data_IF_531576097036
#
_entry.id   IF_531576097036
#
_cell.length_a   1.000
_cell.length_b   1.000
_cell.length_c   1.000
_cell.angle_alpha   90.00
_cell.angle_beta   90.00
_cell.angle_gamma   90.00
#
_symmetry.space_group_name_H-M   'P 1'
#
loop_
_entity.id
_entity.type
_entity.pdbx_description
1 polymer ?
#
# COMPACT_ATOMS: atom_id res chain seq x y z
N UNK A 1 -13.81 -1.40 -19.52
CA UNK A 1 -12.52 -1.99 -19.88
C UNK A 1 -12.14 -3.42 -19.19
N UNK A 2 -11.36 -3.80 -20.49
CA UNK A 2 -11.17 -4.99 -19.81
C UNK A 2 -10.26 -5.90 -19.05
N UNK A 3 -9.70 -7.39 -18.43
CA UNK A 3 -8.56 -7.20 -17.51
C UNK A 3 -7.74 -7.22 -18.12
N UNK A 4 -7.34 -7.21 -19.39
CA UNK A 4 -6.24 -7.12 -20.27
C UNK A 4 -5.65 -5.95 -20.67
N UNK A 5 -6.78 -5.00 -20.82
CA UNK A 5 -6.38 -3.88 -20.84
C UNK A 5 -6.13 -3.20 -19.95
N UNK A 6 -6.47 -3.77 -18.34
CA UNK A 6 -6.13 -2.93 -17.09
C UNK A 6 -4.42 -3.50 -17.17
N UNK A 7 -4.38 -4.67 -17.12
CA UNK A 7 -2.76 -5.15 -16.93
C UNK A 7 -1.91 -4.23 -17.68
N UNK A 8 -2.37 -4.20 -19.04
CA UNK A 8 -1.53 -3.49 -20.15
C UNK A 8 -1.29 -2.02 -19.50
N UNK A 9 -2.36 -1.18 -18.88
CA UNK A 9 -1.88 0.16 -18.82
C UNK A 9 -1.47 0.33 -16.99
N UNK A 10 -1.58 -0.95 -16.38
CA UNK A 10 -0.75 -0.63 -15.11
C UNK A 10 0.79 -1.07 -15.23
N UNK A 11 1.07 -2.04 -16.19
CA UNK A 11 2.47 -2.03 -16.84
C UNK A 11 3.13 -1.07 -17.22
N UNK A 12 2.13 -0.06 -18.30
CA UNK A 12 3.09 1.17 -18.52
C UNK A 12 3.22 2.12 -17.65
N UNK A 13 2.38 2.17 -16.81
CA UNK A 13 2.64 3.25 -15.54
C UNK A 13 3.19 2.52 -14.41
N UNK A 14 3.42 1.86 -14.81
CA UNK A 14 4.54 1.15 -13.65
C UNK A 14 5.93 1.31 -14.37
N UNK A 15 5.86 1.06 -15.92
CA UNK A 15 7.38 1.71 -16.59
C UNK A 15 7.95 3.28 -16.61
N UNK A 16 6.68 4.03 -16.47
CA UNK A 16 6.87 5.60 -16.61
C UNK A 16 7.43 5.64 -15.21
N UNK A 17 6.49 5.19 -13.97
CA UNK A 17 7.35 5.43 -12.71
C UNK A 17 9.10 4.97 -12.89
N UNK A 18 8.97 3.76 -13.02
CA UNK A 18 10.58 3.73 -12.98
C UNK A 18 11.70 4.18 -13.81
N UNK A 19 11.17 4.42 -15.17
CA UNK A 19 11.99 5.44 -15.78
C UNK A 19 12.31 6.83 -15.33
N UNK A 20 10.70 7.21 -14.85
CA UNK A 20 11.21 8.64 -14.21
C UNK A 20 11.61 8.61 -12.74
N UNK A 21 11.73 7.89 -12.10
CA UNK A 21 12.88 7.70 -10.69
C UNK A 21 14.50 7.18 -11.36
N UNK A 22 14.56 6.80 -12.57
CA UNK A 22 16.10 6.90 -12.80
C UNK A 22 15.55 7.97 -13.61
N UNK A 23 15.59 8.72 -13.97
CA UNK A 23 15.88 10.01 -14.77
C UNK A 23 15.85 11.02 -13.92
N UNK A 24 15.22 11.23 -12.60
CA UNK A 24 15.35 11.90 -11.01
C UNK A 24 16.73 11.67 -10.58
N UNK A 25 17.45 10.45 -10.24
CA UNK A 25 18.13 9.84 -9.97
C UNK A 25 19.17 9.99 -11.04
N UNK A 26 19.36 10.37 -12.17
CA UNK A 26 20.53 10.94 -12.99
C UNK A 26 20.59 12.75 -12.74
N UNK A 27 19.34 13.52 -12.44
CA UNK A 27 18.94 14.77 -12.64
C UNK A 27 19.95 15.28 -11.20
N UNK A 28 19.37 14.55 -10.13
CA UNK A 28 20.10 14.48 -9.06
C UNK A 28 21.90 14.29 -8.66
N UNK A 29 22.17 13.54 -9.11
CA UNK A 29 23.65 12.95 -9.08
C UNK A 29 24.27 13.91 -10.65
N UNK A 30 23.38 14.63 -11.62
CA UNK A 30 24.14 15.66 -12.33
C UNK A 30 24.54 17.22 -11.49
N UNK A 31 23.40 17.00 -11.00
CA UNK A 31 22.99 18.49 -10.03
C UNK A 31 24.74 18.38 -8.67
N UNK A 32 24.69 17.40 -8.46
CA UNK A 32 25.87 16.62 -7.05
C UNK A 32 26.69 17.15 -8.51
N UNK A 33 27.47 16.38 -9.30
CA UNK A 33 28.64 16.30 -10.00
C UNK A 33 28.72 17.83 -10.81
N UNK A 34 28.35 19.08 -10.98
CA UNK A 34 27.84 20.41 -11.31
C UNK A 34 28.52 20.83 -10.13
N UNK A 35 27.71 21.23 -9.22
CA UNK A 35 27.83 22.17 -7.79
C UNK A 35 28.97 21.70 -7.05
N UNK A 36 29.32 20.63 -6.64
CA UNK A 36 30.45 20.10 -5.98
C UNK A 36 31.39 19.15 -6.55
N UNK A 37 31.51 18.38 -7.01
CA UNK A 37 32.96 17.59 -7.74
C UNK A 37 32.12 16.30 -8.78
N UNK A 38 32.38 15.81 -9.81
CA UNK A 38 31.96 15.25 -10.94
C UNK A 38 31.72 13.80 -10.06
N UNK A 39 33.20 13.67 -9.42
CA UNK A 39 33.53 12.41 -8.94
C UNK A 39 32.66 11.90 -7.92
N UNK A 40 31.92 12.99 -7.39
CA UNK A 40 31.17 12.88 -6.21
C UNK A 40 29.99 12.77 -6.62
N UNK A 41 29.33 13.48 -8.22
CA UNK A 41 28.30 12.84 -9.18
C UNK A 41 27.76 11.65 -9.12
N UNK A 42 29.38 11.20 -9.78
CA UNK A 42 29.38 9.52 -10.36
C UNK A 42 29.08 8.97 -9.03
N UNK A 43 29.60 8.92 -8.11
CA UNK A 43 29.42 8.21 -6.82
C UNK A 43 28.26 8.12 -6.20
N UNK A 44 27.17 9.29 -6.23
CA UNK A 44 26.03 9.29 -6.05
C UNK A 44 24.79 8.69 -6.82
N UNK A 45 25.03 9.11 -8.26
CA UNK A 45 24.44 7.81 -8.90
C UNK A 45 24.72 6.50 -9.13
N UNK A 46 25.89 6.34 -8.88
CA UNK A 46 25.94 4.70 -8.80
C UNK A 46 25.69 4.16 -7.46
N UNK A 47 25.69 4.12 -6.43
CA UNK A 47 25.33 4.52 -5.23
C UNK A 47 23.71 4.52 -4.79
N UNK A 48 23.24 5.49 -5.65
CA UNK A 48 21.50 5.65 -5.48
C UNK A 48 21.17 4.30 -6.46
N UNK A 49 22.30 4.19 -7.44
CA UNK A 49 21.19 2.98 -8.43
C UNK A 49 21.38 1.52 -8.37
N UNK A 50 22.73 1.50 -7.09
CA UNK A 50 22.90 -0.03 -6.44
C UNK A 50 21.89 0.09 -5.61
N UNK A 51 21.52 0.89 -4.33
CA UNK A 51 20.62 1.31 -3.46
C UNK A 51 18.93 1.12 -4.09
N UNK A 52 18.88 1.38 -5.33
CA UNK A 52 17.23 1.29 -5.64
C UNK A 52 16.86 -0.38 -6.45
N UNK A 53 18.44 -0.84 -6.95
CA UNK A 53 17.85 -2.22 -7.57
C UNK A 53 18.04 -3.14 -6.33
N UNK A 54 19.13 -2.48 -5.21
CA UNK A 54 18.55 -3.32 -3.83
C UNK A 54 17.32 -3.32 -3.06
N UNK A 55 16.56 -2.01 -2.89
CA UNK A 55 15.25 -1.86 -2.66
C UNK A 55 14.13 -2.63 -3.94
N UNK A 56 14.43 -2.74 -4.73
CA UNK A 56 13.43 -3.80 -5.30
C UNK A 56 13.87 -5.11 -5.17
N UNK A 57 15.19 -5.57 -5.02
CA UNK A 57 14.81 -7.02 -4.71
C UNK A 57 14.73 -7.24 -3.33
N UNK A 58 14.46 -6.51 -2.81
CA UNK A 58 14.42 -6.37 -0.96
C UNK A 58 12.73 -6.45 -0.78
N UNK A 59 12.07 -5.65 -1.92
CA UNK A 59 10.68 -4.96 -1.57
C UNK A 59 10.13 -5.89 -0.78
N UNK A 60 10.06 -7.34 -1.14
CA UNK A 60 8.93 -8.03 -0.03
C UNK A 60 9.13 -7.82 1.37
N UNK A 61 10.83 -8.17 1.70
CA UNK A 61 11.08 -7.92 2.97
C UNK A 61 11.12 -6.22 3.70
N UNK A 62 11.44 -5.10 2.61
CA UNK A 62 11.17 -3.59 3.15
C UNK A 62 9.38 -3.29 3.44
N UNK A 63 8.97 -3.74 2.23
CA UNK A 63 7.50 -3.47 2.66
C UNK A 63 6.99 -4.04 3.84
N UNK A 64 6.98 -5.23 4.38
CA UNK A 64 6.72 -6.45 5.49
C UNK A 64 7.35 -5.60 6.84
N UNK A 65 8.46 -5.12 6.75
CA UNK A 65 9.48 -4.40 7.45
C UNK A 65 8.43 -2.99 8.41
N UNK A 66 8.20 -2.14 7.03
CA UNK A 66 7.05 -1.29 7.45
C UNK A 66 5.95 -0.86 7.57
N UNK A 67 5.27 -2.61 7.13
CA UNK A 67 4.24 -2.86 7.81
C UNK A 67 3.78 -3.83 8.88
N UNK A 68 5.21 -4.01 9.30
CA UNK A 68 5.30 -4.95 10.75
C UNK A 68 4.30 -6.43 9.97
N UNK A 69 4.94 -6.70 9.10
CA UNK A 69 3.79 -7.85 8.44
C UNK A 69 4.87 -9.17 8.88
N UNK A 70 4.67 -10.06 10.06
CA UNK A 70 5.53 -10.94 10.10
C UNK A 70 5.13 -12.50 9.30
N UNK A 71 5.85 -13.45 8.76
CA UNK A 71 6.08 -14.36 8.44
C UNK A 71 5.23 -15.64 8.95
N UNK A 72 4.29 -16.49 8.94
CA UNK A 72 3.51 -17.09 9.89
C UNK A 72 3.99 -18.95 9.19
N UNK A 73 4.06 -19.43 10.05
CA UNK A 73 4.69 -20.84 10.10
C UNK A 73 3.88 -21.58 8.80
N UNK A 74 4.18 -22.55 7.82
CA UNK A 74 3.39 -23.34 7.63
C UNK A 74 2.30 -24.02 8.03
N UNK A 75 2.42 -24.56 9.25
CA UNK A 75 1.52 -24.79 10.35
C UNK A 75 0.46 -23.96 10.85
N UNK A 76 0.94 -22.88 10.70
CA UNK A 76 -0.24 -22.09 12.10
C UNK A 76 -1.04 -21.23 10.96
N UNK A 77 -2.28 -20.96 11.11
CA UNK A 77 -3.30 -20.26 10.55
C UNK A 77 -3.55 -21.27 9.45
N UNK A 78 -4.08 -22.74 9.03
CA UNK A 78 -4.13 -23.51 7.96
C UNK A 78 -5.46 -22.43 7.29
N UNK A 79 -6.44 -23.05 8.33
CA UNK A 79 -7.51 -22.21 7.59
C UNK A 79 -7.87 -20.62 6.92
N UNK A 80 -7.09 -19.64 7.67
CA UNK A 80 -6.40 -18.58 6.81
C UNK A 80 -5.64 -18.90 5.44
N UNK A 81 -4.55 -19.42 5.01
CA UNK A 81 -4.30 -19.96 4.21
C UNK A 81 -5.03 -20.89 3.07
N UNK A 82 -5.74 -21.56 3.20
CA UNK A 82 -6.86 -22.10 2.59
C UNK A 82 -8.11 -21.35 2.24
N UNK A 83 -8.00 -20.38 3.05
CA UNK A 83 -9.26 -19.12 2.17
C UNK A 83 -8.13 -18.75 1.20
N UNK A 84 -7.11 -17.81 1.47
CA UNK A 84 -6.74 -17.07 0.67
C UNK A 84 -5.99 -18.14 -0.80
N UNK A 85 -6.09 -19.48 -0.74
CA UNK A 85 -5.94 -20.49 -1.63
C UNK A 85 -6.69 -20.16 -2.13
N UNK A 86 -8.19 -20.46 -1.55
CA UNK A 86 -9.38 -20.76 -2.79
C UNK A 86 -9.90 -19.81 -3.32
N UNK A 87 -9.49 -18.22 -3.02
CA UNK A 87 -9.42 -17.05 -3.85
C UNK A 87 -8.93 -17.18 -4.89
N UNK A 88 -7.22 -17.63 -4.58
CA UNK A 88 -6.67 -17.58 -5.78
C UNK A 88 -6.56 -18.34 -6.61
N UNK A 89 -7.30 -19.40 -6.41
CA UNK A 89 -7.93 -20.09 -7.32
C UNK A 89 -8.81 -19.91 -8.16
N UNK A 90 -9.79 -19.24 -7.63
CA UNK A 90 -10.82 -18.38 -8.28
C UNK A 90 -10.84 -17.26 -8.83
N UNK A 91 -9.42 -16.40 -8.39
CA UNK A 91 -9.01 -15.61 -9.73
C UNK A 91 -8.10 -16.24 -10.38
N UNK A 92 -7.93 -17.24 -10.41
CA UNK A 92 -6.78 -17.86 -11.40
C UNK A 92 -5.42 -17.14 -11.20
N UNK A 93 -4.76 -17.52 -10.03
CA UNK A 93 -3.57 -16.80 -10.33
C UNK A 93 -2.69 -18.04 -10.21
N UNK A 94 -1.10 -17.68 -10.74
CA UNK A 94 -0.45 -19.00 -11.10
C UNK A 94 -0.15 -19.72 -10.15
N UNK A 95 0.31 -19.50 -8.87
CA UNK A 95 0.65 -19.60 -7.12
C UNK A 95 -0.08 -18.73 -6.46
N UNK A 96 -0.38 -19.17 -5.41
CA UNK A 96 -1.04 -18.59 -4.06
C UNK A 96 -0.04 -17.70 -3.38
N UNK A 97 -0.44 -16.62 -3.20
CA UNK A 97 0.36 -15.19 -2.35
C UNK A 97 0.72 -15.85 -0.84
N UNK A 98 1.53 -15.35 -0.53
CA UNK A 98 1.93 -16.20 0.88
C UNK A 98 0.89 -15.74 2.22
N UNK A 99 0.90 -15.94 3.15
CA UNK A 99 0.26 -15.41 4.17
C UNK A 99 1.05 -14.27 5.45
N UNK A 100 0.71 -13.49 5.40
CA UNK A 100 1.69 -12.88 6.24
C UNK A 100 0.78 -11.78 7.78
N UNK A 101 1.16 -11.89 8.69
CA UNK A 101 0.00 -11.54 10.00
C UNK A 101 0.77 -10.24 10.39
N UNK A 102 0.18 -9.36 10.61
CA UNK A 102 0.43 -7.70 11.41
C UNK A 102 -0.36 -8.39 12.72
N UNK A 103 0.24 -7.94 13.69
CA UNK A 103 -0.01 -7.46 14.91
C UNK A 103 -0.67 -6.22 15.72
N UNK A 104 -1.49 -5.95 15.35
CA UNK A 104 -2.55 -4.45 14.86
C UNK A 104 -3.77 -4.74 15.42
N UNK A 105 -4.46 -4.60 16.56
CA UNK A 105 -5.81 -4.22 16.78
C UNK A 105 -7.01 -3.76 15.68
N UNK A 106 -6.42 -3.14 14.75
CA UNK A 106 -7.62 -2.17 14.05
C UNK A 106 -7.63 -3.27 12.69
N UNK A 107 -8.81 -3.29 12.66
CA UNK A 107 -9.37 -4.63 11.41
C UNK A 107 -8.65 -3.67 10.12
N UNK A 108 -7.69 -4.66 8.97
CA UNK A 108 -7.41 -3.88 7.72
C UNK A 108 -6.53 -5.18 7.26
N UNK A 109 -6.54 -5.30 6.27
CA UNK A 109 -5.30 -5.83 5.09
C UNK A 109 -5.26 -5.20 4.17
N UNK A 110 -3.75 -5.76 3.15
CA UNK A 110 -3.26 -5.58 2.39
C UNK A 110 -2.32 -6.56 1.18
N UNK A 111 -2.41 -6.40 0.20
CA UNK A 111 -1.34 -7.01 -0.88
C UNK A 111 -0.31 -6.38 -0.93
N UNK A 112 0.88 -6.85 -0.61
CA UNK A 112 2.25 -6.79 -1.41
C UNK A 112 3.15 -7.58 -2.51
N UNK A 113 3.86 -7.00 -3.04
CA UNK A 113 4.77 -7.66 -3.94
C UNK A 113 4.84 -7.22 -5.82
N UNK A 114 5.90 -7.66 -6.35
CA UNK A 114 6.45 -6.98 -7.50
C UNK A 114 5.89 -7.95 -8.41
N UNK A 115 5.18 -9.23 -8.19
CA UNK A 115 4.91 -10.27 -9.21
C UNK A 115 4.14 -10.70 -8.45
N UNK A 116 2.81 -11.57 -8.92
CA UNK A 116 2.39 -12.86 -8.27
C UNK A 116 2.85 -13.75 -7.74
N UNK A 117 3.98 -14.39 -8.09
CA UNK A 117 4.99 -15.42 -7.50
C UNK A 117 5.75 -14.73 -5.92
N UNK A 118 5.60 -13.92 -6.15
CA UNK A 118 6.40 -13.45 -5.23
C UNK A 118 5.27 -12.52 -3.83
N UNK A 119 4.30 -12.03 -4.64
CA UNK A 119 3.51 -11.42 -3.47
C UNK A 119 2.64 -12.51 -2.39
N UNK A 120 2.37 -11.60 -1.28
CA UNK A 120 1.78 -11.58 -0.06
C UNK A 120 0.41 -11.07 0.09
N UNK A 121 -0.71 -11.37 1.33
CA UNK A 121 -1.50 -11.15 1.59
C UNK A 121 -1.57 -10.82 3.41
N UNK A 122 -1.12 -9.74 3.77
CA UNK A 122 -0.82 -9.29 5.03
C UNK A 122 -2.44 -8.92 5.74
N UNK A 123 -2.56 -9.57 6.64
CA UNK A 123 -3.97 -9.35 7.82
C UNK A 123 -3.83 -9.04 8.79
N UNK A 124 -4.29 -8.11 9.55
CA UNK A 124 -4.07 -7.47 11.15
C UNK A 124 -5.06 -8.83 11.87
N UNK A 125 -3.93 -9.08 12.95
CA UNK A 125 -5.53 -9.61 14.10
C UNK A 125 -6.67 -8.92 14.46
N UNK A 126 -6.84 -7.94 14.24
CA UNK A 126 -8.13 -6.78 14.24
C UNK A 126 -8.88 -7.26 13.26
N UNK A 127 -8.68 -7.62 12.24
CA UNK A 127 -9.30 -7.75 11.39
C UNK A 127 -9.99 -9.47 11.45
N UNK A 128 -9.16 -10.26 12.21
CA UNK A 128 -9.75 -11.98 12.38
C UNK A 128 -10.43 -11.78 13.64
N UNK A 129 -10.38 -10.81 14.15
CA UNK A 129 -11.37 -11.00 15.26
C UNK A 129 -13.16 -9.90 15.19
N UNK A 130 -12.92 -9.54 14.26
CA UNK A 130 -14.37 -8.81 13.51
C UNK A 130 -14.60 -9.10 12.45
N UNK A 131 -14.44 -9.92 11.62
CA UNK A 131 -14.60 -10.12 10.08
C UNK A 131 -15.54 -11.65 10.42
N UNK A 132 -16.20 -12.06 9.85
CA UNK A 132 -17.11 -13.59 9.93
C UNK A 132 -16.13 -13.90 8.67
N UNK A 133 -15.89 -15.11 8.46
CA UNK A 133 -15.48 -16.07 7.33
C UNK A 133 -15.96 -15.45 6.03
N UNK A 134 -17.55 -15.50 6.01
CA UNK A 134 -17.45 -14.94 4.49
C UNK A 134 -16.98 -13.46 4.18
N UNK A 135 -17.41 -12.51 5.04
CA UNK A 135 -16.70 -11.44 4.69
C UNK A 135 -15.36 -11.23 4.68
N UNK A 136 -14.61 -11.90 5.53
CA UNK A 136 -12.94 -12.14 5.60
C UNK A 136 -12.80 -12.68 4.11
N UNK A 137 -13.57 -13.61 3.42
CA UNK A 137 -13.09 -14.13 2.23
C UNK A 137 -13.44 -13.01 1.07
N UNK A 138 -14.35 -11.88 0.99
CA UNK A 138 -14.87 -10.96 0.47
C UNK A 138 -13.23 -9.97 0.17
N UNK A 139 -12.75 -9.79 1.67
CA UNK A 139 -11.51 -9.01 1.63
C UNK A 139 -10.72 -9.15 1.35
N UNK A 140 -10.42 -10.85 1.39
CA UNK A 140 -9.27 -11.71 0.43
C UNK A 140 -9.47 -11.77 -0.51
N UNK A 141 -10.78 -11.49 -1.36
CA UNK A 141 -11.54 -10.90 -2.93
C UNK A 141 -10.34 -10.14 -3.47
N UNK A 142 -11.00 -9.26 -2.57
CA UNK A 142 -10.40 -7.85 -2.64
C UNK A 142 -8.82 -7.52 -3.18
N UNK A 143 -8.21 -7.81 -1.96
CA UNK A 143 -6.68 -8.50 -2.58
C UNK A 143 -5.91 -9.00 -3.22
N UNK A 144 -6.55 -10.06 -3.16
CA UNK A 144 -6.45 -10.94 -4.71
C UNK A 144 -6.87 -10.22 -6.22
N UNK A 145 -7.36 -9.94 -6.06
CA UNK A 145 -7.76 -8.86 -7.35
C UNK A 145 -6.95 -7.73 -7.35
N UNK A 146 -6.67 -7.46 -6.34
CA UNK A 146 -5.10 -6.05 -6.83
C UNK A 146 -4.04 -7.12 -6.97
N UNK A 147 -3.70 -8.08 -6.85
CA UNK A 147 -2.42 -8.74 -7.69
C UNK A 147 -3.01 -9.62 -8.86
N UNK A 148 -3.91 -10.15 -9.01
CA UNK A 148 -4.36 -10.18 -10.44
C UNK A 148 -3.78 -9.55 -11.26
N UNK A 149 -4.80 -7.92 -11.28
CA UNK A 149 -5.06 -7.07 -11.54
C UNK A 149 -3.29 -6.41 -11.85
N UNK A 150 -2.31 -6.17 -10.93
CA UNK A 150 -0.99 -6.18 -11.12
C UNK A 150 -0.78 -4.61 -10.55
N UNK A 151 -2.15 -4.45 -9.89
CA UNK A 151 -2.08 -3.06 -9.26
C UNK A 151 -0.77 -2.69 -7.97
N UNK A 152 -0.71 -4.22 -7.69
CA UNK A 152 0.16 -4.77 -5.85
C UNK A 152 1.74 -4.03 -6.37
N UNK A 153 2.24 -4.01 -8.02
CA UNK A 153 3.54 -3.58 -8.53
C UNK A 153 3.44 -2.71 -8.78
N UNK A 154 2.49 -1.52 -9.10
CA UNK A 154 2.44 -0.19 -9.00
C UNK A 154 2.50 0.03 -7.63
N UNK A 155 1.99 -0.60 -6.68
CA UNK A 155 1.75 0.49 -4.69
C UNK A 155 3.00 -0.10 -4.50
N UNK A 156 3.53 -0.93 -4.45
CA UNK A 156 4.89 -1.60 -3.62
C UNK A 156 5.98 -0.25 -4.86
N UNK A 157 6.15 -0.56 -5.75
CA UNK A 157 7.26 0.52 -6.44
C UNK A 157 6.87 2.07 -5.74
N UNK A 158 5.70 2.35 -5.87
CA UNK A 158 5.57 3.54 -5.18
C UNK A 158 5.93 3.64 -3.66
N UNK A 159 6.01 3.06 -3.18
CA UNK A 159 6.11 2.69 -1.12
C UNK A 159 8.03 2.52 -1.40
N UNK A 160 8.47 1.79 -2.34
CA UNK A 160 9.81 1.76 -2.15
C UNK A 160 10.73 3.23 -2.89
N UNK A 161 10.06 3.72 -3.62
CA UNK A 161 10.53 5.05 -4.56
C UNK A 161 10.55 5.96 -3.39
N UNK A 162 9.50 5.78 -2.71
CA UNK A 162 8.89 6.82 -1.50
C UNK A 162 10.12 6.69 -0.88
N UNK A 163 10.05 5.17 -0.16
CA UNK A 163 11.05 5.46 0.96
C UNK A 163 12.27 5.64 0.74
N UNK A 164 12.80 5.58 -0.92
CA UNK A 164 14.24 6.18 -0.63
C UNK A 164 14.57 7.32 -1.45
N UNK A 165 13.25 8.35 -1.24
CA UNK A 165 13.45 9.76 -1.64
C UNK A 165 13.46 10.27 0.07
N UNK A 166 12.90 9.75 0.65
CA UNK A 166 12.47 9.88 2.10
C UNK A 166 14.00 9.58 3.22
N UNK A 167 14.77 8.77 2.35
CA UNK A 167 15.80 8.26 2.95
C UNK A 167 17.11 9.28 2.46
N UNK A 168 16.90 9.84 0.89
CA UNK A 168 17.98 10.89 0.61
C UNK A 168 17.05 12.38 1.55
N UNK A 169 16.27 12.78 1.41
CA UNK A 169 15.42 13.92 2.20
C UNK A 169 16.21 14.00 4.02
N UNK A 170 16.47 12.82 4.55
CA UNK A 170 16.57 12.29 5.64
C UNK A 170 18.67 12.86 5.82
N UNK A 171 18.77 12.01 5.04
CA UNK A 171 20.74 11.99 4.90
C UNK A 171 20.99 13.42 4.86
N UNK A 172 20.34 13.86 3.56
CA UNK A 172 20.50 15.72 3.17
C UNK A 172 20.60 16.56 4.13
N UNK A 173 18.92 16.52 4.40
CA UNK A 173 18.74 17.31 6.38
C UNK A 173 19.65 17.51 7.64
N UNK A 174 20.37 15.87 7.55
CA UNK A 174 21.29 15.56 8.73
C UNK A 174 22.69 16.20 8.13
N UNK A 175 22.92 16.14 7.03
CA UNK A 175 24.29 17.08 6.39
C UNK A 175 23.77 18.22 6.74
N UNK A 176 23.22 18.97 6.21
CA UNK A 176 22.67 20.16 6.54
C UNK A 176 22.73 20.92 8.36
N UNK A 177 22.65 20.15 9.26
CA UNK A 177 22.26 20.39 10.58
C UNK A 177 23.47 19.92 10.76
N UNK A 178 24.67 18.47 10.73
CA UNK A 178 25.36 18.32 11.73
C UNK A 178 26.78 18.49 10.33
N UNK A 179 26.89 18.66 9.47
CA UNK A 179 27.53 19.32 8.31
C UNK A 179 27.92 20.78 7.96
N UNK A 180 27.56 21.78 9.31
CA UNK A 180 27.45 23.31 9.08
C UNK A 180 28.74 24.10 9.81
N UNK A 181 30.01 23.38 8.73
CA UNK A 181 30.80 24.41 8.53
C UNK A 181 30.49 26.01 8.02
N UNK A 182 31.24 26.72 8.67
CA UNK A 182 31.23 28.08 8.09
C UNK A 182 31.95 28.52 6.85
N UNK A 183 31.88 27.40 6.00
CA UNK A 183 32.91 27.49 4.76
C UNK A 183 32.09 27.80 3.61
N UNK A 184 32.83 27.93 2.32
CA UNK A 184 32.42 28.58 1.15
C UNK A 184 31.66 26.97 0.47
N UNK A 185 32.23 25.99 1.05
CA UNK A 185 31.62 24.63 0.60
C UNK A 185 30.16 24.21 1.35
N UNK A 186 29.78 24.71 2.67
CA UNK A 186 28.65 24.27 3.35
C UNK A 186 27.63 25.63 2.38
N UNK A 187 27.71 26.17 2.14
CA UNK A 187 26.70 26.91 1.36
C UNK A 187 26.40 26.35 0.12
N UNK A 188 27.30 25.43 -0.55
CA UNK A 188 27.18 24.95 -1.73
C UNK A 188 26.27 23.28 -1.53
N UNK A 189 26.33 23.16 -0.41
CA UNK A 189 26.24 22.01 0.03
C UNK A 189 24.71 22.35 0.70
N UNK A 190 24.24 23.08 1.35
CA UNK A 190 23.16 23.65 1.51
C UNK A 190 21.90 24.23 0.33
N UNK A 191 22.08 24.14 -0.82
CA UNK A 191 21.60 24.50 -2.13
C UNK A 191 21.50 23.50 -2.48
N UNK A 192 22.22 21.83 -2.82
CA UNK A 192 22.22 20.95 -3.22
C UNK A 192 20.92 20.51 -2.66
N UNK A 193 20.87 20.19 -1.10
CA UNK A 193 20.14 19.49 -0.96
C UNK A 193 19.08 20.51 -0.93
N UNK A 194 18.46 21.78 -1.09
CA UNK A 194 17.71 22.55 -0.58
C UNK A 194 16.94 22.45 -2.42
N UNK A 195 17.82 21.74 -3.47
CA UNK A 195 17.35 21.84 -4.93
C UNK A 195 16.71 20.04 -5.23
N UNK A 196 17.49 19.60 -4.80
CA UNK A 196 16.88 17.86 -4.33
C UNK A 196 15.92 17.61 -4.01
N UNK A 197 16.04 18.28 -2.40
CA UNK A 197 14.81 18.30 -1.93
C UNK A 197 13.23 18.71 -2.34
N UNK A 198 13.47 20.20 -3.49
CA UNK A 198 12.53 20.60 -4.22
C UNK A 198 12.44 19.95 -5.66
N UNK A 199 12.98 19.21 -6.62
CA UNK A 199 12.65 17.84 -7.31
C UNK A 199 12.34 16.82 -6.39
N UNK A 200 12.69 16.23 -5.18
CA UNK A 200 12.14 15.13 -5.39
C UNK A 200 10.70 15.07 -4.13
N UNK A 201 10.40 16.25 -3.94
CA UNK A 201 8.82 16.38 -3.02
C UNK A 201 7.98 16.10 -4.36
N UNK A 202 8.00 17.00 -5.31
CA UNK A 202 6.55 16.58 -6.75
C UNK A 202 6.78 15.12 -6.96
N UNK A 203 8.32 14.77 -7.45
CA UNK A 203 8.09 12.79 -7.69
C UNK A 203 7.41 12.20 -6.42
N UNK A 204 7.97 12.28 -5.25
CA UNK A 204 7.07 11.43 -4.39
C UNK A 204 5.52 11.86 -4.48
N UNK A 205 4.77 12.61 -4.58
CA UNK A 205 3.91 13.40 -4.45
C UNK A 205 3.00 13.31 -5.83
N UNK A 206 3.52 12.62 -6.83
CA UNK A 206 3.35 11.89 -7.91
C UNK A 206 3.18 10.73 -8.25
N UNK A 207 4.19 10.13 -7.36
CA UNK A 207 4.53 8.22 -7.19
C UNK A 207 2.94 7.96 -5.88
N UNK A 208 2.81 9.14 -5.17
CA UNK A 208 1.50 8.75 -4.12
C UNK A 208 -0.03 9.00 -5.29
N UNK A 209 -0.06 9.60 -6.09
CA UNK A 209 -1.27 9.78 -6.37
C UNK A 209 -1.22 9.04 -7.49
N UNK A 210 0.17 8.21 -7.96
CA UNK A 210 -0.20 6.83 -8.87
C UNK A 210 -1.04 5.97 -8.42
N UNK A 211 -0.20 5.67 -7.01
CA UNK A 211 0.02 4.34 -6.55
C UNK A 211 -2.00 4.35 -5.99
N UNK A 212 -2.87 4.98 -5.95
CA UNK A 212 -3.86 5.71 -5.50
C UNK A 212 -5.30 5.98 -6.64
N UNK A 213 -5.75 5.59 -7.27
CA UNK A 213 -6.38 5.46 -7.83
C UNK A 213 -7.87 4.84 -7.27
N UNK A 214 -9.09 5.86 -6.61
CA UNK A 214 -10.63 5.09 -6.54
C UNK A 214 -10.84 4.46 -7.45
N UNK A 215 -11.13 4.07 -9.02
CA UNK A 215 -11.25 3.42 -9.58
C UNK A 215 -10.92 2.01 -9.81
N UNK A 216 -9.55 1.82 -9.29
CA UNK A 216 -9.01 0.63 -8.83
C UNK A 216 -9.43 -0.16 -7.95
N UNK A 217 -10.03 0.29 -6.67
CA UNK A 217 -10.93 0.59 -5.30
C UNK A 217 -12.04 -0.56 -5.89
N UNK A 218 -12.72 0.45 -6.78
CA UNK A 218 -14.16 0.06 -7.34
C UNK A 218 -13.93 -1.64 -8.09
N UNK A 219 -13.19 -1.34 -9.03
CA UNK A 219 -12.74 -2.94 -9.59
C UNK A 219 -12.23 -3.86 -8.92
N UNK A 220 -11.63 -3.22 -7.78
CA UNK A 220 -11.36 -4.38 -6.63
C UNK A 220 -12.48 -5.16 -6.09
N UNK A 221 -12.96 -4.17 -5.18
CA UNK A 221 -14.38 -4.37 -4.56
C UNK A 221 -15.34 -5.12 -6.10
N UNK A 222 -15.78 -4.46 -7.13
CA UNK A 222 -16.56 -6.04 -8.21
C UNK A 222 -15.82 -6.87 -8.62
N UNK A 223 -14.28 -6.52 -8.56
CA UNK A 223 -13.51 -7.97 -8.71
C UNK A 223 -13.23 -9.08 -7.66
N UNK A 224 -14.13 -8.86 -6.17
CA UNK A 224 -13.77 -9.83 -5.54
C UNK A 224 -15.67 -10.25 -5.61
N UNK A 225 -16.44 -9.26 -5.65
CA UNK A 225 -17.86 -9.68 -6.11
C UNK A 225 -18.20 -10.98 -7.13
N UNK A 226 -17.54 -10.43 -7.80
CA UNK A 226 -17.56 -11.46 -9.26
C UNK A 226 -16.68 -12.64 -8.95
N UNK A 227 -15.75 -12.70 -8.42
CA UNK A 227 -14.81 -14.00 -8.03
C UNK A 227 -15.60 -15.22 -6.97
N UNK A 228 -16.09 -14.51 -5.78
CA UNK A 228 -17.39 -14.88 -4.61
C UNK A 228 -18.25 -15.46 -5.15
N UNK A 229 -19.24 -14.75 -6.66
CA UNK A 229 -20.25 -14.43 -6.53
C UNK A 229 -21.21 -13.92 -5.49
N UNK A 230 -20.56 -12.43 -4.83
CA UNK A 230 -21.53 -12.70 -3.21
C UNK A 230 -21.05 -11.05 -3.23
N UNK A 231 -21.73 -10.46 -3.76
CA UNK A 231 -21.63 -8.85 -3.68
C UNK A 231 -21.71 -8.01 -1.77
N UNK A 232 -22.87 -8.81 -1.92
CA UNK A 232 -23.24 -8.69 -0.31
C UNK A 232 -22.20 -8.62 0.55
N UNK A 233 -21.37 -10.02 0.78
CA UNK A 233 -19.79 -10.23 1.80
C UNK A 233 -19.04 -8.87 1.60
N UNK A 234 -18.96 -8.28 0.39
CA UNK A 234 -18.04 -7.48 0.28
C UNK A 234 -18.50 -6.09 0.77
N UNK A 235 -19.93 -5.99 0.42
CA UNK A 235 -20.37 -4.78 0.99
C UNK A 235 -20.97 -4.68 2.68
N UNK A 236 -21.07 -5.96 3.29
CA UNK A 236 -20.94 -6.10 4.64
C UNK A 236 -19.39 -5.82 5.73
N UNK A 237 -18.45 -6.54 4.65
CA UNK A 237 -17.54 -5.88 5.26
C UNK A 237 -16.81 -4.90 5.14
N UNK A 238 -17.06 -4.19 4.18
CA UNK A 238 -16.78 -2.51 4.04
C UNK A 238 -17.74 -1.82 5.18
N UNK A 239 -18.79 -2.19 5.51
CA UNK A 239 -19.32 -1.95 6.46
C UNK A 239 -19.16 -2.02 7.98
N UNK A 240 -18.56 -3.44 8.06
CA UNK A 240 -17.91 -3.68 9.46
C UNK A 240 -16.70 -2.98 9.60
N UNK A 241 -16.04 -3.00 8.66
CA UNK A 241 -14.77 -1.86 8.57
C UNK A 241 -15.15 -0.44 9.16
N UNK A 242 -16.40 0.70 8.23
CA UNK A 242 -17.04 1.57 8.48
C UNK A 242 -17.22 1.78 9.83
N UNK A 243 -17.89 0.70 10.02
CA UNK A 243 -18.55 1.26 11.83
C UNK A 243 -17.06 0.90 12.96
N UNK A 244 -15.99 0.19 13.37
CA UNK A 244 -15.23 -0.17 13.63
C UNK A 244 -13.97 1.47 13.82
N UNK A 245 -14.20 2.03 15.09
CA UNK A 245 -13.20 2.96 15.59
C UNK A 245 -11.60 2.83 16.07
N UNK A 246 -11.57 1.54 15.62
CA UNK A 246 -9.95 1.02 16.00
C UNK A 246 -8.78 2.06 15.47
N UNK A 247 -7.79 2.31 16.14
CA UNK A 247 -6.62 2.86 14.98
C UNK A 247 -5.25 1.96 14.72
N UNK A 248 -5.06 2.07 14.04
CA UNK A 248 -3.51 1.45 13.59
C UNK A 248 -2.65 1.99 14.48
N UNK A 249 -1.65 1.48 15.45
CA UNK A 249 -0.47 1.69 15.72
C UNK A 249 0.15 1.96 15.03
N UNK A 250 0.49 1.31 13.47
CA UNK A 250 1.66 1.30 13.22
C UNK A 250 0.90 2.34 12.02
N UNK A 251 1.24 3.27 11.78
CA UNK A 251 0.22 4.03 10.94
C UNK A 251 1.82 4.96 9.96
N UNK A 252 2.85 4.31 9.40
CA UNK A 252 3.64 4.92 8.61
C UNK A 252 3.12 5.29 6.96
N UNK A 253 2.87 6.68 6.98
CA UNK A 253 2.44 7.27 5.68
C UNK A 253 2.97 7.08 4.32
N UNK A 254 3.67 6.46 4.42
CA UNK A 254 4.68 5.67 3.43
C UNK A 254 3.87 4.56 2.68
N UNK A 255 3.15 3.38 3.47
CA UNK A 255 2.74 2.18 3.68
C UNK A 255 0.76 2.62 3.75
N UNK A 256 0.81 3.68 3.97
CA UNK A 256 -0.96 4.31 4.20
C UNK A 256 -1.67 3.40 2.67
N UNK A 257 -1.18 3.67 1.88
CA UNK A 257 -2.01 3.52 0.80
C UNK A 257 -1.87 2.47 0.28
N UNK A 258 -1.44 0.87 0.73
CA UNK A 258 -1.78 -0.46 0.37
C UNK A 258 -2.66 -1.10 1.20
N UNK A 259 -2.98 -0.46 2.19
CA UNK A 259 -4.45 -0.85 3.27
C UNK A 259 -5.74 -1.12 2.63
N UNK A 260 -6.61 -1.76 3.01
CA UNK A 260 -7.57 -1.73 2.22
C UNK A 260 -8.36 -0.75 3.12
N UNK A 261 -8.48 0.08 3.93
CA UNK A 261 -9.09 1.22 4.69
C UNK A 261 -7.29 1.83 5.23
N UNK A 262 -7.59 3.34 4.60
CA UNK A 262 -6.27 4.13 4.76
C UNK A 262 -6.28 4.49 6.87
N UNK A 263 -4.93 4.24 7.19
CA UNK A 263 -4.91 4.06 8.84
C UNK A 263 -5.07 5.84 9.35
N UNK A 264 -5.29 6.94 8.37
CA UNK A 264 -4.59 7.89 8.41
C UNK A 264 -6.31 8.50 8.77
N UNK A 265 -7.27 8.04 7.61
CA UNK A 265 -8.63 8.28 7.13
C UNK A 265 -9.79 8.21 8.73
N UNK A 266 -9.50 7.81 10.02
CA UNK A 266 -9.98 7.14 10.95
C UNK A 266 -9.60 9.12 12.06
N UNK A 267 -8.24 9.01 12.20
CA UNK A 267 -7.89 10.32 12.89
C UNK A 267 -8.06 11.61 12.17
N UNK A 268 -8.09 11.90 10.84
CA UNK A 268 -8.78 12.82 10.22
C UNK A 268 -9.65 13.35 10.44
N UNK A 269 -11.03 12.21 10.53
CA UNK A 269 -12.22 12.65 10.78
C UNK A 269 -12.70 12.84 11.92
N UNK A 270 -11.85 12.99 13.46
CA UNK A 270 -12.38 13.69 14.51
C UNK A 270 -11.67 15.32 14.17
N UNK A 271 -10.58 15.14 13.42
CA UNK A 271 -10.03 16.58 13.25
C UNK A 271 -10.99 17.42 12.20
N UNK A 272 -11.62 17.19 11.80
CA UNK A 272 -12.42 17.71 10.57
C UNK A 272 -13.27 18.71 10.94
N UNK A 273 -12.76 19.72 11.86
CA UNK A 273 -12.87 21.12 12.18
C UNK A 273 -12.73 21.95 11.58
N UNK A 274 -11.34 22.03 10.72
CA UNK A 274 -10.39 22.77 10.44
C UNK A 274 -9.64 23.00 8.85
N UNK A 275 -9.62 22.27 8.28
CA UNK A 275 -9.41 22.32 6.81
C UNK A 275 -10.11 21.12 5.92
N UNK A 276 -10.94 21.66 4.52
CA UNK A 276 -11.11 20.84 3.33
C UNK A 276 -10.30 20.51 2.54
N UNK A 277 -8.65 20.80 3.03
CA UNK A 277 -7.39 19.78 2.07
C UNK A 277 -7.46 18.72 2.24
N UNK A 278 -7.77 17.86 3.49
CA UNK A 278 -7.61 16.83 3.74
C UNK A 278 -7.92 15.87 2.42
N UNK A 279 -9.05 15.99 2.12
CA UNK A 279 -9.67 15.29 1.27
C UNK A 279 -9.06 15.28 -0.09
N UNK A 280 -7.68 15.86 -0.45
CA UNK A 280 -6.86 15.25 -1.45
C UNK A 280 -6.02 14.41 -1.39
N UNK A 281 -5.96 14.38 -0.07
CA UNK A 281 -5.06 13.19 0.04
C UNK A 281 -5.58 11.82 0.67
N UNK A 282 -7.27 11.61 0.61
CA UNK A 282 -7.65 10.74 0.87
C UNK A 282 -7.16 9.23 -0.06
N UNK A 283 -6.61 8.25 0.13
CA UNK A 283 -5.91 7.62 -0.27
C UNK A 283 -7.05 6.41 -1.19
N UNK A 284 -8.07 6.87 -0.06
CA UNK A 284 -9.22 5.31 -1.22
C UNK A 284 -10.24 6.26 -0.88
N UNK A 285 -11.21 5.91 -2.27
CA UNK A 285 -13.06 6.15 -1.91
C UNK A 285 -13.97 6.36 -0.28
N UNK A 286 -14.19 6.95 -0.12
CA UNK A 286 -15.07 6.88 1.13
C UNK A 286 -15.91 5.63 1.32
N UNK A 287 -15.63 4.80 2.46
CA UNK A 287 -15.86 3.21 2.17
C UNK A 287 -17.92 3.17 1.83
N UNK A 288 -18.57 4.66 2.19
CA UNK A 288 -20.11 4.76 2.33
C UNK A 288 -20.37 4.18 0.32
N UNK A 289 -19.34 5.21 0.23
CA UNK A 289 -19.49 5.63 -1.69
C UNK A 289 -18.95 3.84 -2.46
N UNK A 290 -17.99 3.10 -1.76
CA UNK A 290 -17.87 1.34 -1.94
C UNK A 290 -18.56 0.79 -1.94
N UNK A 291 -19.70 0.73 -0.60
CA UNK A 291 -20.93 0.23 -0.56
C UNK A 291 -22.25 0.27 -1.69
N UNK A 292 -22.29 2.00 -1.62
CA UNK A 292 -23.54 2.21 -2.39
C UNK A 292 -23.43 1.20 -3.63
N UNK A 293 -21.69 1.54 -4.30
CA UNK A 293 -21.73 0.71 -6.03
C UNK A 293 -21.66 -0.42 -5.66
N UNK A 294 -21.71 -1.30 -4.97
CA UNK A 294 -21.66 -2.76 -4.37
C UNK A 294 -23.40 -3.02 -4.24
N UNK A 295 -23.87 -2.38 -3.51
CA UNK A 295 -25.43 -2.80 -3.44
C UNK A 295 -26.26 -2.41 -5.17
N UNK A 296 -25.80 -0.39 -5.63
CA UNK A 296 -26.44 -0.91 -6.82
C UNK A 296 -25.95 -1.48 -7.89
N UNK A 297 -24.70 -2.48 -7.58
CA UNK A 297 -24.60 -3.23 -8.88
C UNK A 297 -25.27 -4.83 -8.18
N UNK A 298 -25.42 -5.43 -7.23
CA UNK A 298 -25.87 -6.41 -6.95
C UNK A 298 -27.41 -6.47 -6.79
N UNK A 299 -27.55 -5.50 -6.77
CA UNK A 299 -29.51 -5.11 -6.56
C UNK A 299 -29.97 -5.48 -5.53
N UNK A 300 -29.21 -5.36 -4.26
CA UNK A 300 -29.35 -5.37 -2.92
C UNK A 300 -29.07 -4.21 -1.96
N UNK A 301 -29.60 -4.56 -0.80
CA UNK A 301 -29.53 -3.56 0.28
C UNK A 301 -28.85 -3.99 1.69
N UNK A 302 -28.06 -3.28 2.19
CA UNK A 302 -27.40 -3.93 3.34
C UNK A 302 -28.49 -3.63 4.35
N UNK A 303 -28.49 -4.53 5.30
CA UNK A 303 -29.04 -4.36 6.68
C UNK A 303 -29.14 -3.26 7.33
N UNK A 304 -30.07 -2.51 8.27
CA UNK A 304 -29.55 -1.34 9.23
C UNK A 304 -28.31 -1.81 10.39
N UNK A 305 -29.03 -3.23 10.76
CA UNK A 305 -27.81 -3.87 11.30
C UNK A 305 -26.84 -5.05 11.34
N UNK A 306 -25.52 -5.04 11.28
CA UNK A 306 -25.15 -6.13 10.56
C UNK A 306 -25.38 -7.44 11.63
N UNK A 307 -25.24 -8.31 10.72
CA UNK A 307 -25.99 -9.86 11.52
C UNK A 307 -24.73 -10.26 12.31
N UNK A 308 -24.96 -10.86 13.55
CA UNK A 308 -24.11 -11.34 14.86
C UNK A 308 -23.40 -12.74 14.25
N UNK A 309 -22.48 -12.71 13.06
CA UNK A 309 -22.50 -14.17 12.75
C UNK A 309 -20.34 -13.76 13.61
N UNK A 310 -20.04 -15.18 13.41
CA UNK A 310 -18.78 -15.53 14.67
C UNK A 310 -17.90 -14.95 13.87
N UNK A 311 -17.26 -14.10 14.43
CA UNK A 311 -15.24 -14.07 13.84
C UNK A 311 -14.59 -15.10 13.70
N UNK A 312 -13.77 -14.71 12.40
CA UNK A 312 -12.94 -15.66 11.77
C UNK A 312 -11.97 -16.51 12.97
N UNK A 313 -11.44 -15.24 14.22
CA UNK A 313 -10.34 -15.50 14.92
C UNK A 313 -11.27 -16.91 15.99
N UNK A 314 -12.32 -17.39 16.14
CA UNK A 314 -12.87 -18.46 16.94
C UNK A 314 -12.50 -20.16 15.57
N UNK A 315 -12.64 -19.51 14.47
CA UNK A 315 -12.02 -20.89 13.41
C UNK A 315 -10.65 -21.66 13.86
N UNK A 316 -9.69 -19.85 14.31
CA UNK A 316 -8.26 -20.15 13.91
C UNK A 316 -7.75 -20.56 15.84
N UNK A 317 -8.60 -20.72 16.72
CA UNK A 317 -8.05 -21.12 17.84
C UNK A 317 -7.82 -19.60 18.77
N UNK A 318 -8.09 -18.23 18.21
CA UNK A 318 -7.24 -17.24 18.31
C UNK A 318 -8.27 -15.97 19.29
N UNK A 319 -9.26 -16.79 19.70
CA UNK A 319 -10.28 -15.91 20.60
C UNK A 319 -11.20 -16.90 21.69
N UNK A 320 -11.03 -16.77 22.63
CA UNK A 320 -11.74 -17.48 23.58
C UNK A 320 -13.68 -17.12 23.28
N UNK A 321 -14.50 -18.15 23.87
CA UNK A 321 -15.97 -18.35 23.44
C UNK A 321 -16.50 -17.11 24.76
#
# INVERSE_FOLDING_TARGET
MTLQQQIRRNRLRSGIVVIGFVVLLGVVAGLIGVVLDLRLGVVALVGASLYALFAIISSRRMVARMTGAQEVGPDQLRPLRRLVENVSIAAGLPVTPDVRIVDDPSPNAFAAGIRPQTSYVGVTTGLLRVMPKRELEAVLGHEISHVRNRDTYLMTMATIFAGVIALIADVGFRMLVYGGGRSRRGGALVLVVAVVGLLLAPYAALLLRMSLSRRREFLADQGSAELLSDPEAMALALRRLELDTTTMAYADASVAHLWVESPTSRVESERRGVLALSSLFDTHPPLAQRIAALEESGGFRLPETLPPDRPFAFELGLAEE
#
